data_IF_182045825933
#
_entry.id   IF_182045825933
#
_cell.length_a   1.000
_cell.length_b   1.000
_cell.length_c   1.000
_cell.angle_alpha   90.00
_cell.angle_beta   90.00
_cell.angle_gamma   90.00
#
_symmetry.space_group_name_H-M   'P 1'
#
loop_
_entity.id
_entity.type
_entity.pdbx_description
1 polymer ?
#
# COMPACT_ATOMS: atom_id res chain seq x y z
N UNK A 1 -8.78 -2.37 16.65
CA UNK A 1 -7.09 -1.97 16.01
C UNK A 1 -7.95 -2.44 14.22
N UNK A 2 -8.06 -3.75 14.07
CA UNK A 2 -8.30 -3.82 12.63
C UNK A 2 -9.09 -2.66 11.80
N UNK A 3 -10.35 -1.97 12.55
CA UNK A 3 -11.22 -0.47 12.07
C UNK A 3 -10.45 0.36 11.63
N UNK A 4 -9.11 0.65 12.76
CA UNK A 4 -8.01 1.69 12.22
C UNK A 4 -7.22 1.57 11.08
N UNK A 5 -6.86 0.31 11.24
CA UNK A 5 -5.75 0.04 9.87
C UNK A 5 -6.63 0.47 8.60
N UNK A 6 -7.69 -0.40 8.83
CA UNK A 6 -8.70 -0.32 7.37
C UNK A 6 -9.23 1.33 7.12
N UNK A 7 -9.61 2.01 7.90
CA UNK A 7 -9.37 3.72 7.95
C UNK A 7 -8.31 4.65 7.27
N UNK A 8 -6.92 3.96 8.20
CA UNK A 8 -5.24 4.84 7.06
C UNK A 8 -5.28 4.40 5.84
N UNK A 9 -5.57 2.88 5.54
CA UNK A 9 -5.93 2.23 4.65
C UNK A 9 -6.84 2.91 3.52
N UNK A 10 -7.84 3.53 3.84
CA UNK A 10 -9.00 3.93 3.48
C UNK A 10 -8.17 5.37 2.65
N UNK A 11 -8.14 6.01 3.94
CA UNK A 11 -7.63 7.65 3.75
C UNK A 11 -6.37 7.74 3.05
N UNK A 12 -5.43 6.51 2.84
CA UNK A 12 -4.05 6.68 2.21
C UNK A 12 -4.47 6.48 0.47
N UNK A 13 -4.67 5.56 0.35
CA UNK A 13 -5.57 5.16 -0.92
C UNK A 13 -6.49 6.30 -1.67
N UNK A 14 -7.59 6.76 -0.95
CA UNK A 14 -8.32 7.87 -1.30
C UNK A 14 -7.34 8.71 -1.55
N UNK A 15 -6.63 9.52 -0.92
CA UNK A 15 -5.48 10.54 -0.28
C UNK A 15 -4.86 10.45 -1.97
N UNK A 16 -3.71 9.14 -2.19
CA UNK A 16 -3.27 8.91 -3.34
C UNK A 16 -4.29 9.15 -4.81
N UNK A 17 -5.61 8.62 -5.04
CA UNK A 17 -5.84 8.58 -6.22
C UNK A 17 -6.94 10.53 -6.46
N UNK A 18 -6.43 10.84 -5.52
CA UNK A 18 -7.30 12.43 -5.29
C UNK A 18 -5.75 13.36 -5.84
N UNK A 19 -4.87 12.93 -4.86
CA UNK A 19 -3.28 13.69 -5.29
C UNK A 19 -2.33 13.36 -6.36
N UNK A 20 -2.79 12.08 -6.78
CA UNK A 20 -2.13 11.97 -8.14
C UNK A 20 -2.54 10.91 -9.24
N UNK A 21 -3.02 12.57 -9.78
CA UNK A 21 -4.18 12.20 -11.36
C UNK A 21 -3.86 11.62 -12.28
N UNK A 22 -4.03 10.91 -13.32
CA UNK A 22 -4.13 10.06 -13.73
C UNK A 22 -3.18 8.66 -13.30
N UNK A 23 -2.28 8.47 -12.73
CA UNK A 23 -1.53 7.14 -12.72
C UNK A 23 -1.88 6.62 -11.08
N UNK A 24 -2.12 7.24 -10.03
CA UNK A 24 -2.88 7.40 -8.43
C UNK A 24 -3.72 5.82 -8.56
N UNK A 25 -4.94 6.06 -9.26
CA UNK A 25 -5.85 5.34 -9.56
C UNK A 25 -5.41 4.10 -9.93
N UNK A 26 -4.37 3.56 -11.05
CA UNK A 26 -3.51 2.29 -11.58
C UNK A 26 -2.90 1.64 -10.17
N UNK A 27 -1.63 2.42 -9.56
CA UNK A 27 -0.59 2.36 -8.59
C UNK A 27 -1.78 1.70 -7.59
N UNK A 28 -3.33 2.31 -7.55
CA UNK A 28 -3.52 1.78 -5.97
C UNK A 28 -4.13 0.52 -6.12
N UNK A 29 -4.58 -0.02 -7.60
CA UNK A 29 -5.36 -1.63 -8.11
C UNK A 29 -4.57 -2.39 -7.90
N UNK A 30 -3.22 -2.18 -8.60
CA UNK A 30 -2.09 -3.24 -8.34
C UNK A 30 -1.55 -3.21 -7.19
N UNK A 31 -1.81 -2.46 -6.23
CA UNK A 31 -0.91 -2.18 -4.57
C UNK A 31 -2.23 -3.11 -4.05
N UNK A 32 -3.97 -3.66 -4.06
CA UNK A 32 -4.97 -3.88 -3.52
C UNK A 32 -4.75 -5.19 -4.13
N UNK A 33 -4.54 -5.50 -5.54
CA UNK A 33 -4.68 -7.08 -6.55
C UNK A 33 -3.69 -7.75 -5.59
N UNK A 34 -2.61 -7.36 -5.84
CA UNK A 34 -1.28 -7.88 -4.83
C UNK A 34 -1.43 -8.07 -3.45
N UNK A 35 -2.02 -7.13 -2.60
CA UNK A 35 -2.45 -7.07 -1.26
C UNK A 35 -3.56 -7.62 -0.77
N UNK A 36 -4.29 -8.21 -1.66
CA UNK A 36 -5.62 -10.01 -1.60
C UNK A 36 -4.77 -10.31 -1.85
N UNK A 37 -3.95 -11.31 -2.67
CA UNK A 37 -3.58 -12.30 -3.23
C UNK A 37 -2.67 -12.55 -1.55
N UNK A 38 -1.68 -11.97 -1.37
CA UNK A 38 -0.44 -12.27 -0.27
C UNK A 38 -1.45 -12.21 1.11
N UNK A 39 -2.37 -11.33 1.38
CA UNK A 39 -3.18 -11.48 2.32
C UNK A 39 -4.12 -12.59 2.33
N UNK A 40 -4.93 -13.21 1.42
CA UNK A 40 -5.16 -14.56 1.27
C UNK A 40 -4.74 -15.65 1.69
N UNK A 41 -3.41 -15.60 1.24
CA UNK A 41 -2.75 -16.26 1.68
C UNK A 41 -2.19 -16.58 3.60
N UNK A 42 -2.24 -15.24 4.06
CA UNK A 42 -1.80 -15.50 5.24
C UNK A 42 -3.44 -15.89 6.06
N UNK A 43 -4.51 -15.75 5.21
CA UNK A 43 -5.75 -15.66 6.11
C UNK A 43 -5.87 -17.15 6.12
N UNK A 44 -4.76 -18.03 5.78
CA UNK A 44 -5.16 -19.57 5.38
C UNK A 44 -4.02 -20.02 6.52
N UNK A 45 -3.41 -19.35 7.25
CA UNK A 45 -2.25 -19.23 8.24
C UNK A 45 -3.09 -20.12 9.42
N UNK A 46 -2.85 -21.29 9.80
CA UNK A 46 -3.11 -21.68 11.45
C UNK A 46 -2.76 -20.53 12.50
N UNK A 47 -1.91 -20.20 12.52
CA UNK A 47 -0.98 -19.76 13.33
C UNK A 47 -0.81 -18.33 13.35
N UNK A 48 -1.43 -17.68 14.28
CA UNK A 48 -1.36 -16.06 14.42
C UNK A 48 -1.52 -15.23 12.97
N UNK A 49 -2.68 -15.57 12.67
CA UNK A 49 -3.19 -15.23 11.43
C UNK A 49 -3.76 -13.60 11.84
N UNK A 50 -4.27 -13.74 12.74
CA UNK A 50 -4.64 -12.08 12.74
C UNK A 50 -3.39 -10.96 13.23
N UNK A 51 -2.72 -11.33 13.54
CA UNK A 51 -1.09 -10.58 13.80
C UNK A 51 -0.62 -10.29 12.57
N UNK A 52 -0.30 -11.72 12.06
CA UNK A 52 0.65 -11.76 10.82
C UNK A 52 -0.61 -10.74 9.74
N UNK A 53 -1.88 -10.71 9.69
CA UNK A 53 -2.52 -9.97 9.02
C UNK A 53 -2.21 -8.59 9.02
N UNK A 54 -2.69 -8.11 10.09
CA UNK A 54 -1.83 -6.58 10.76
C UNK A 54 -0.39 -6.34 10.91
N UNK A 55 0.39 -7.12 10.97
CA UNK A 55 1.82 -6.60 10.53
C UNK A 55 1.89 -6.49 9.25
N UNK A 56 1.52 -7.84 7.96
CA UNK A 56 0.99 -7.20 6.58
C UNK A 56 0.78 -5.86 6.24
N UNK A 57 -0.62 -5.87 7.07
CA UNK A 57 -1.44 -3.84 6.95
C UNK A 57 -0.83 -2.77 6.63
N UNK A 58 0.15 -3.40 8.50
CA UNK A 58 0.91 -2.32 8.58
C UNK A 58 2.13 -1.78 7.58
N UNK A 59 2.69 -2.70 7.05
CA UNK A 59 4.07 -2.75 6.16
C UNK A 59 3.74 -2.63 4.77
N UNK A 60 2.53 -2.76 4.21
CA UNK A 60 2.05 -2.32 2.83
C UNK A 60 1.68 -0.87 2.83
N UNK A 61 0.63 -0.66 4.46
CA UNK A 61 0.62 1.08 4.45
C UNK A 61 2.06 1.89 4.27
N UNK A 62 3.31 1.40 4.93
CA UNK A 62 4.26 2.27 5.09
C UNK A 62 4.71 1.99 3.98
N UNK A 63 4.98 0.92 2.78
CA UNK A 63 5.38 0.92 1.73
C UNK A 63 4.40 2.10 0.30
N UNK A 64 3.10 1.64 1.00
CA UNK A 64 2.27 3.03 -0.23
C UNK A 64 2.65 4.03 0.24
N UNK A 65 2.56 4.72 1.99
CA UNK A 65 3.21 6.18 1.90
C UNK A 65 4.51 6.45 1.85
N UNK A 66 5.16 5.23 1.66
CA UNK A 66 7.04 5.52 1.25
C UNK A 66 6.77 6.22 -0.28
N UNK A 67 6.25 5.26 -0.91
CA UNK A 67 6.15 5.15 -2.56
C UNK A 67 5.28 6.31 -2.97
N UNK A 68 4.31 6.61 -2.42
CA UNK A 68 3.74 8.04 -2.73
C UNK A 68 4.54 9.32 -2.36
N UNK A 69 5.46 9.16 -1.14
CA UNK A 69 6.39 10.78 -1.36
C UNK A 69 6.95 10.60 -1.92
N UNK A 70 8.18 9.11 -2.37
CA UNK A 70 8.82 9.20 -3.26
C UNK A 70 8.48 9.58 -5.05
N UNK A 71 7.03 9.24 -5.08
CA UNK A 71 6.57 9.76 -6.62
C UNK A 71 6.02 11.25 -6.47
N UNK A 72 5.42 11.90 -5.52
CA UNK A 72 4.97 13.07 -5.12
C UNK A 72 6.23 14.36 -4.71
N UNK A 73 7.34 14.11 -4.52
CA UNK A 73 8.78 14.96 -4.36
C UNK A 73 9.46 14.80 -5.37
N UNK A 74 8.95 13.91 -6.70
CA UNK A 74 9.92 13.79 -7.81
C UNK A 74 11.08 13.00 -7.52
N UNK A 75 11.23 12.00 -6.60
CA UNK A 75 12.49 11.75 -5.74
C UNK A 75 12.74 10.20 -6.65
N UNK A 76 12.21 9.66 -7.62
CA UNK A 76 12.49 8.89 -8.71
C UNK A 76 13.77 8.55 -9.49
N UNK A 77 14.39 9.95 -9.25
CA UNK A 77 15.74 10.08 -9.81
C UNK A 77 16.77 9.64 -8.84
N UNK A 78 16.50 9.94 -7.70
CA UNK A 78 17.26 9.47 -6.48
C UNK A 78 17.60 8.33 -6.30
N UNK A 79 16.15 7.41 -6.65
CA UNK A 79 16.13 6.09 -5.97
C UNK A 79 15.71 4.94 -7.23
N UNK A 80 16.60 5.63 -8.42
CA UNK A 80 16.03 5.25 -9.34
C UNK A 80 15.40 4.42 -10.50
N UNK A 81 14.20 5.24 -10.07
CA UNK A 81 13.11 4.92 -10.78
C UNK A 81 12.80 5.62 -12.06
N UNK A 82 13.82 7.08 -12.57
CA UNK A 82 14.02 7.68 -13.26
C UNK A 82 15.26 7.66 -14.45
N UNK A 83 15.74 5.93 -14.01
CA UNK A 83 16.96 5.62 -14.83
C UNK A 83 16.47 5.44 -16.15
N UNK A 84 16.65 6.31 -17.35
CA UNK A 84 16.48 6.21 -18.58
C UNK A 84 18.01 6.56 -19.37
#
# INVERSE_FOLDING_TARGET
MNGLLALLALALFVGIVILVPGEGGAAVVLCLLTGIGFGAVIARSKTDRTFLLQLFVIGLLVRATIGFIIYFFELQSFFGGDAL
#
